data_IF_962014082695
#
_entry.id   IF_962014082695
#
_cell.length_a   1.000
_cell.length_b   1.000
_cell.length_c   1.000
_cell.angle_alpha   90.00
_cell.angle_beta   90.00
_cell.angle_gamma   90.00
#
_symmetry.space_group_name_H-M   'P 1'
#
loop_
_entity.id
_entity.type
_entity.pdbx_description
1 polymer ?
#
# COMPACT_ATOMS: atom_id res chain seq x y z
N UNK A 1 32.66 10.92 -14.20
CA UNK A 1 31.06 11.05 -13.06
C UNK A 1 29.94 10.33 -13.53
N UNK A 2 29.48 9.81 -12.87
CA UNK A 2 27.92 9.13 -13.09
C UNK A 2 27.16 8.98 -11.95
N UNK A 3 26.51 9.62 -11.96
CA UNK A 3 24.99 9.54 -11.45
C UNK A 3 23.94 9.78 -11.49
N UNK A 4 22.91 8.73 -11.79
CA UNK A 4 21.97 8.40 -12.15
C UNK A 4 21.50 7.49 -11.38
N UNK A 5 20.15 7.34 -10.48
CA UNK A 5 19.02 6.58 -10.32
C UNK A 5 17.56 7.67 -9.97
N UNK A 6 16.44 6.82 -11.24
CA UNK A 6 15.46 7.27 -11.41
C UNK A 6 14.46 6.18 -11.21
N UNK A 7 13.28 6.69 -10.32
CA UNK A 7 12.42 5.48 -10.33
C UNK A 7 10.81 6.45 -9.83
N UNK A 8 10.23 6.96 -11.00
CA UNK A 8 9.25 7.48 -10.51
C UNK A 8 8.00 6.27 -11.01
N UNK A 9 7.16 6.16 -10.02
CA UNK A 9 5.74 4.84 -10.02
C UNK A 9 4.62 6.12 -10.05
N UNK A 10 4.15 5.64 -10.53
CA UNK A 10 2.63 6.94 -11.68
C UNK A 10 2.67 8.42 -11.18
N UNK A 11 1.39 8.77 -11.42
CA UNK A 11 0.90 10.59 -11.17
C UNK A 11 0.83 10.63 -9.53
N UNK A 12 1.44 9.98 -8.84
CA UNK A 12 1.47 9.86 -7.51
C UNK A 12 2.43 8.80 -6.70
N UNK A 13 2.99 9.34 -5.71
CA UNK A 13 3.96 8.44 -4.42
C UNK A 13 3.59 8.98 -3.45
N UNK A 14 3.54 7.51 -2.47
CA UNK A 14 3.10 7.85 -1.05
C UNK A 14 3.71 7.09 -0.14
N UNK A 15 4.11 7.47 0.88
CA UNK A 15 4.25 6.72 2.29
C UNK A 15 3.23 6.84 2.94
N UNK A 16 3.10 5.67 3.87
CA UNK A 16 1.45 5.19 3.99
C UNK A 16 2.33 4.67 5.61
N UNK A 17 1.47 4.74 6.79
CA UNK A 17 1.50 3.87 8.04
C UNK A 17 0.21 3.26 7.98
N UNK A 18 0.30 2.25 8.30
CA UNK A 18 -1.01 0.92 8.61
C UNK A 18 -0.98 0.76 9.93
N UNK A 19 -2.17 0.96 10.35
CA UNK A 19 -2.76 0.20 11.60
C UNK A 19 -3.60 -1.13 11.34
N UNK A 20 -3.54 -2.41 11.40
CA UNK A 20 -4.25 -3.54 11.08
C UNK A 20 -4.57 -3.94 12.73
N UNK A 21 -6.24 -3.91 13.05
CA UNK A 21 -6.52 -4.28 14.40
C UNK A 21 -6.76 -5.84 14.57
N UNK A 22 -6.14 -6.60 13.90
CA UNK A 22 -6.30 -8.09 13.99
C UNK A 22 -7.66 -8.90 13.68
N UNK A 23 -8.78 -8.20 13.27
CA UNK A 23 -10.09 -8.20 12.94
C UNK A 23 -10.80 -7.87 11.79
N UNK A 24 -9.82 -7.71 10.75
CA UNK A 24 -10.13 -7.59 9.78
C UNK A 24 -9.93 -6.31 9.08
N UNK A 25 -9.85 -5.18 10.15
CA UNK A 25 -10.20 -3.56 9.56
C UNK A 25 -8.71 -3.14 10.05
N UNK A 26 -8.65 -2.28 9.37
CA UNK A 26 -7.08 -1.19 9.21
C UNK A 26 -7.20 0.49 9.06
N UNK A 27 -6.69 0.99 10.20
CA UNK A 27 -6.84 2.40 9.47
C UNK A 27 -4.96 2.94 8.88
N UNK A 28 -5.73 4.02 8.12
CA UNK A 28 -3.96 4.30 7.88
C UNK A 28 -4.19 5.96 7.53
N UNK A 29 -2.85 6.48 7.54
CA UNK A 29 -1.92 7.71 7.60
C UNK A 29 -1.06 7.59 6.43
N UNK A 30 -1.26 8.54 5.43
CA UNK A 30 -0.49 9.12 4.31
C UNK A 30 -0.42 10.18 3.90
N UNK A 31 1.19 10.09 3.50
CA UNK A 31 1.78 11.47 2.94
C UNK A 31 2.32 11.09 1.61
N UNK A 32 1.44 11.66 0.90
CA UNK A 32 2.06 11.51 -0.42
C UNK A 32 2.07 12.65 -1.78
N UNK A 33 2.64 12.62 -2.60
CA UNK A 33 2.91 13.71 -3.67
C UNK A 33 2.47 13.09 -5.03
N UNK A 34 2.22 14.56 -5.54
CA UNK A 34 1.18 14.22 -7.33
C UNK A 34 1.62 15.16 -8.07
N UNK A 35 0.47 15.65 -9.42
CA UNK A 35 0.77 16.62 -9.92
C UNK A 35 0.14 18.11 -9.31
N UNK A 36 -0.33 17.97 -8.34
CA UNK A 36 -1.09 18.74 -7.58
C UNK A 36 0.15 19.88 -6.11
N UNK A 37 0.77 18.72 -5.57
CA UNK A 37 2.19 19.18 -4.62
C UNK A 37 2.57 17.95 -4.29
N UNK A 38 3.57 18.31 -3.45
CA UNK A 38 4.08 17.11 -2.49
C UNK A 38 3.48 17.32 -0.97
N UNK A 39 3.96 16.22 -0.08
CA UNK A 39 3.26 16.29 1.09
C UNK A 39 2.17 16.24 1.46
N UNK A 40 1.02 16.17 0.52
CA UNK A 40 -0.28 15.77 0.79
C UNK A 40 -0.68 14.93 1.55
N UNK A 41 -1.65 15.43 2.68
CA UNK A 41 -1.98 14.29 3.39
C UNK A 41 -3.28 13.31 3.50
N UNK A 42 -3.63 12.18 3.16
CA UNK A 42 -4.65 11.65 3.38
C UNK A 42 -4.63 10.48 4.46
N UNK A 43 -6.22 10.33 5.26
CA UNK A 43 -6.28 9.41 6.16
C UNK A 43 -7.44 8.48 5.95
N UNK A 44 -7.77 7.30 6.39
CA UNK A 44 -8.63 6.52 6.05
C UNK A 44 -8.98 5.00 6.57
N UNK A 45 -9.62 4.47 6.42
CA UNK A 45 -9.98 3.19 6.90
C UNK A 45 -10.35 2.32 6.14
N UNK A 46 -10.13 1.09 6.07
CA UNK A 46 -10.46 -0.34 5.23
C UNK A 46 -10.48 -1.89 5.82
N UNK A 47 -10.81 -2.59 4.98
CA UNK A 47 -10.72 -4.11 5.27
C UNK A 47 -9.62 -4.89 4.69
N UNK A 48 -9.22 -6.03 5.72
CA UNK A 48 -8.13 -6.84 5.14
C UNK A 48 -8.48 -8.23 5.15
N UNK A 49 -8.11 -9.08 4.32
CA UNK A 49 -8.10 -10.46 4.49
C UNK A 49 -6.89 -11.40 4.23
N UNK A 50 -6.37 -12.40 5.28
CA UNK A 50 -5.45 -13.02 4.82
C UNK A 50 -5.74 -14.22 4.98
N UNK A 51 -5.54 -15.09 3.85
CA UNK A 51 -5.26 -16.51 3.63
C UNK A 51 -4.30 -17.33 3.82
N UNK A 52 -4.39 -18.48 4.81
CA UNK A 52 -3.39 -19.18 5.20
C UNK A 52 -2.28 -19.41 3.86
N UNK A 53 -2.28 -19.40 2.52
CA UNK A 53 -1.15 -19.68 1.92
C UNK A 53 -0.75 -18.16 1.54
N UNK A 54 -1.11 -17.31 2.09
CA UNK A 54 -0.10 -15.73 2.62
C UNK A 54 -0.65 -14.82 1.42
N UNK A 55 -1.94 -15.32 0.52
CA UNK A 55 -2.58 -14.23 -0.62
C UNK A 55 -2.89 -13.53 0.57
N UNK A 56 -2.92 -11.79 0.37
CA UNK A 56 -3.78 -11.36 1.41
C UNK A 56 -4.93 -10.12 0.27
N UNK A 57 -5.93 -9.83 0.81
CA UNK A 57 -6.65 -8.96 -0.08
C UNK A 57 -6.95 -7.32 0.66
N UNK A 58 -6.43 -6.11 0.36
CA UNK A 58 -7.31 -4.71 0.89
C UNK A 58 -8.04 -4.53 0.49
N UNK A 59 -9.08 -3.91 0.73
CA UNK A 59 -10.24 -3.02 0.33
C UNK A 59 -10.45 -1.85 0.78
N UNK A 60 -10.63 -0.36 0.49
CA UNK A 60 -10.84 0.76 1.03
C UNK A 60 -11.71 1.45 -0.08
N UNK A 61 -12.92 2.13 -0.16
CA UNK A 61 -14.39 2.46 -0.36
C UNK A 61 -14.78 1.69 -1.44
N UNK A 62 -14.48 0.19 -1.34
CA UNK A 62 -15.00 -0.64 -2.23
C UNK A 62 -14.04 -1.06 -3.63
N UNK A 63 -12.62 -0.67 -3.47
CA UNK A 63 -11.81 -1.01 -4.04
C UNK A 63 -11.38 -2.11 -3.14
N UNK A 64 -10.30 -3.09 -4.32
CA UNK A 64 -9.95 -4.25 -4.33
C UNK A 64 -7.99 -4.06 -4.47
N UNK A 65 -7.08 -4.53 -3.62
CA UNK A 65 -5.83 -4.32 -3.75
C UNK A 65 -5.63 -5.36 -3.82
N UNK A 66 -4.89 -6.76 -4.39
CA UNK A 66 -4.56 -8.26 -3.71
C UNK A 66 -2.96 -7.81 -3.57
N UNK A 67 -2.94 -8.44 -2.35
CA UNK A 67 -0.74 -8.85 -2.10
C UNK A 67 -0.98 -10.03 -1.61
N UNK A 68 1.15 -9.98 -1.45
CA UNK A 68 1.01 -11.53 -0.91
C UNK A 68 1.92 -11.11 0.36
N UNK A 69 1.27 -11.61 1.04
CA UNK A 69 2.44 -11.41 3.03
C UNK A 69 3.50 -12.88 2.78
N UNK A 70 4.64 -11.79 3.51
CA UNK A 70 5.61 -12.86 3.99
C UNK A 70 5.49 -14.20 4.75
N UNK A 71 5.84 -14.94 4.79
CA UNK A 71 5.67 -16.35 5.31
C UNK A 71 6.14 -15.82 6.69
N UNK A 72 6.90 -14.92 6.88
CA UNK A 72 6.92 -14.34 8.74
C UNK A 72 6.12 -13.44 9.12
N UNK A 73 5.32 -13.23 8.26
CA UNK A 73 4.11 -11.87 8.31
C UNK A 73 4.73 -10.53 8.58
N UNK A 74 6.36 -10.43 8.00
CA UNK A 74 6.55 -9.01 8.39
C UNK A 74 6.91 -8.07 7.08
N UNK A 75 6.75 -8.69 5.93
CA UNK A 75 6.41 -7.81 4.49
C UNK A 75 5.14 -8.40 3.82
N UNK A 76 4.64 -7.16 3.19
CA UNK A 76 3.66 -7.77 2.01
C UNK A 76 4.43 -7.03 0.48
N UNK A 77 4.00 -7.65 -0.56
CA UNK A 77 3.90 -6.67 -1.49
C UNK A 77 2.57 -6.69 -2.06
N UNK A 78 1.78 -5.55 -2.59
CA UNK A 78 0.58 -5.56 -2.86
C UNK A 78 0.75 -4.64 -4.77
N UNK A 79 -0.37 -5.08 -5.36
CA UNK A 79 -0.35 -4.60 -6.86
C UNK A 79 -1.81 -4.47 -6.82
N UNK A 80 -2.37 -3.58 -7.40
CA UNK A 80 -3.58 -3.15 -8.13
C UNK A 80 -3.25 -2.80 -9.40
N UNK A 81 -4.40 -4.10 -10.56
CA UNK A 81 -4.52 -3.67 -11.64
C UNK A 81 -5.77 -3.52 -12.40
N UNK A 82 -6.70 -2.48 -12.60
CA UNK A 82 -7.66 -2.48 -12.67
C UNK A 82 -7.63 -1.87 -13.74
N UNK A 83 -9.20 -2.19 -15.10
CA UNK A 83 -9.09 -1.86 -15.95
C UNK A 83 -8.96 -0.13 -16.67
N UNK A 84 -8.82 0.14 -15.30
CA UNK A 84 -9.14 2.03 -15.39
C UNK A 84 -9.00 2.74 -14.53
N UNK A 85 -7.66 2.84 -15.02
CA UNK A 85 -6.03 3.68 -15.02
C UNK A 85 -5.07 3.71 -13.69
N UNK A 86 -5.36 2.96 -12.50
CA UNK A 86 -5.21 2.62 -11.69
C UNK A 86 -3.82 2.05 -11.45
N UNK A 87 -2.55 1.90 -11.76
CA UNK A 87 -1.82 0.63 -11.53
C UNK A 87 -0.72 1.10 -10.09
N UNK A 88 -1.15 0.44 -9.38
CA UNK A 88 0.29 0.45 -7.85
C UNK A 88 0.47 -0.27 -7.91
N UNK A 89 1.70 -0.36 -7.21
CA UNK A 89 2.37 -1.26 -6.64
C UNK A 89 2.87 -0.85 -5.16
N UNK A 90 2.66 -1.41 -3.92
CA UNK A 90 3.24 -0.57 -2.90
C UNK A 90 3.89 -2.28 -1.82
N UNK A 91 4.81 -1.59 -1.00
CA UNK A 91 5.67 -2.68 -0.05
C UNK A 91 5.33 -2.06 1.19
N UNK A 92 5.16 -2.80 1.95
CA UNK A 92 4.46 -3.05 3.45
C UNK A 92 5.90 -3.64 4.05
N UNK A 93 6.55 -2.96 5.00
CA UNK A 93 6.69 -3.60 5.99
C UNK A 93 6.32 -3.49 7.78
N UNK A 94 6.53 -4.25 8.16
CA UNK A 94 5.90 -4.16 9.84
C UNK A 94 7.15 -3.61 10.66
N UNK A 95 6.73 -2.43 10.79
CA UNK A 95 7.89 -1.46 11.86
C UNK A 95 8.14 -2.33 13.50
N UNK A 96 8.94 -2.97 13.70
CA UNK A 96 9.59 -3.36 14.90
C UNK A 96 8.48 -2.36 16.48
N UNK A 97 8.19 -3.31 16.89
CA UNK A 97 7.98 -2.55 18.74
C UNK A 97 9.14 -1.80 19.00
#
# INVERSE_FOLDING_TARGET
>A
MAELNINNGGESSAITEIVFDGNGNFTFNQIYGDQNGGNQERSGSGTYEVKADGSCTFTVNGEVTDARLSADGRTFVAARNDSASVHNVSVGVKHSP
#
